data_IF_971803367905
#
_entry.id   IF_971803367905
#
_cell.length_a   1.000
_cell.length_b   1.000
_cell.length_c   1.000
_cell.angle_alpha   90.00
_cell.angle_beta   90.00
_cell.angle_gamma   90.00
#
_symmetry.space_group_name_H-M   'P 1'
#
loop_
_entity.id
_entity.type
_entity.pdbx_description
1 polymer ?
#
# COMPACT_ATOMS: atom_id res chain seq x y z
N UNK A 1 -10.30 13.65 2.16
CA UNK A 1 -10.43 12.17 2.17
C UNK A 1 -10.20 11.29 0.80
N UNK A 2 -10.62 11.91 -0.21
CA UNK A 2 -10.12 10.20 -1.31
C UNK A 2 -8.72 10.41 -1.79
N UNK A 3 -8.12 11.09 -0.99
CA UNK A 3 -6.46 11.43 -1.78
C UNK A 3 -5.83 10.66 -0.64
N UNK A 4 -6.67 10.73 0.60
CA UNK A 4 -5.99 9.63 1.92
C UNK A 4 -6.72 8.32 1.66
N UNK A 5 -7.74 8.24 1.14
CA UNK A 5 -7.96 6.83 1.09
C UNK A 5 -7.01 5.66 -0.19
N UNK A 6 -6.66 7.02 -1.10
CA UNK A 6 -5.62 6.42 -2.52
C UNK A 6 -4.71 6.05 -1.58
N UNK A 7 -3.33 7.21 -1.38
CA UNK A 7 -2.40 7.35 -0.26
C UNK A 7 -2.38 6.28 0.80
N UNK A 8 -3.38 5.52 1.54
CA UNK A 8 -3.61 4.82 2.68
C UNK A 8 -3.66 3.49 2.28
N UNK A 9 -4.62 3.38 1.14
CA UNK A 9 -4.58 1.82 0.24
C UNK A 9 -2.63 1.69 -0.40
N UNK A 10 -2.06 2.28 -0.60
CA UNK A 10 -1.13 1.93 -1.34
C UNK A 10 0.13 1.85 -0.53
N UNK A 11 0.52 2.49 0.41
CA UNK A 11 1.02 2.06 1.28
C UNK A 11 1.10 0.72 2.42
N UNK A 12 -0.67 0.35 2.68
CA UNK A 12 -0.95 -0.61 2.98
C UNK A 12 -0.96 -1.50 2.61
N UNK A 13 -0.85 -1.96 0.75
CA UNK A 13 -0.34 -2.51 -0.17
C UNK A 13 0.82 -2.75 -0.18
N UNK A 14 1.37 -1.81 0.07
CA UNK A 14 3.54 -2.09 -0.18
C UNK A 14 3.44 -2.93 1.31
N UNK A 15 3.31 -2.71 2.65
CA UNK A 15 2.79 -3.41 3.78
C UNK A 15 2.67 -4.55 3.82
N UNK A 16 1.57 -4.77 3.27
CA UNK A 16 1.21 -5.96 3.09
C UNK A 16 1.91 -7.22 2.08
N UNK A 17 2.20 -6.70 0.78
CA UNK A 17 3.30 -7.12 -0.15
C UNK A 17 4.24 -7.68 0.47
N UNK A 18 5.43 -6.28 1.49
CA UNK A 18 6.29 -7.29 2.47
C UNK A 18 6.23 -8.68 2.99
N UNK A 19 4.84 -7.98 4.10
CA UNK A 19 4.25 -9.78 4.75
C UNK A 19 4.29 -10.96 3.73
N UNK A 20 4.12 -10.81 3.08
CA UNK A 20 3.65 -12.03 1.53
C UNK A 20 4.74 -12.51 1.74
N UNK A 21 5.77 -11.55 1.20
CA UNK A 21 7.18 -12.53 1.17
C UNK A 21 8.05 -13.04 2.31
N UNK A 22 7.59 -12.60 3.70
CA UNK A 22 7.96 -13.08 4.64
C UNK A 22 7.48 -14.59 4.82
N UNK A 23 6.44 -14.92 3.91
CA UNK A 23 5.53 -15.78 4.26
C UNK A 23 5.66 -16.63 2.57
N UNK A 24 6.23 -16.34 1.97
CA UNK A 24 7.16 -16.95 0.47
C UNK A 24 5.70 -17.04 -0.38
N UNK A 25 4.72 -16.01 -0.32
CA UNK A 25 3.68 -16.22 -1.08
C UNK A 25 4.05 -15.18 -2.39
N UNK A 26 4.99 -14.70 -2.81
CA UNK A 26 5.64 -14.05 -3.89
C UNK A 26 4.83 -12.73 -3.89
N UNK A 27 4.06 -12.03 -3.38
CA UNK A 27 3.51 -10.81 -3.20
C UNK A 27 2.67 -10.51 -2.23
N UNK A 28 1.46 -9.71 -2.10
CA UNK A 28 0.46 -9.28 -1.49
C UNK A 28 -0.73 -10.16 -1.41
N UNK A 29 -1.00 -11.05 -0.38
CA UNK A 29 -2.52 -11.43 -0.69
C UNK A 29 -3.42 -10.66 -1.24
N UNK A 30 -3.70 -10.17 -0.90
CA UNK A 30 -4.68 -8.78 -1.65
C UNK A 30 -3.92 -7.92 -3.20
N UNK A 31 -4.45 -7.95 -3.95
CA UNK A 31 -4.09 -6.86 -5.19
C UNK A 31 -4.65 -5.65 -4.47
N UNK A 32 -3.85 -4.56 -5.37
CA UNK A 32 -3.80 -3.43 -4.78
C UNK A 32 -5.41 -3.00 -5.18
N UNK A 33 -6.09 -3.01 -5.84
CA UNK A 33 -7.16 -2.81 -6.71
C UNK A 33 -8.12 -3.45 -5.16
N UNK A 34 -7.99 -4.02 -5.00
CA UNK A 34 -8.58 -4.79 -3.73
C UNK A 34 -8.36 -3.82 -2.94
N UNK A 35 -7.31 -3.66 -1.92
CA UNK A 35 -7.16 -3.03 -0.62
C UNK A 35 -7.44 -1.53 -0.65
N UNK A 36 -7.63 -0.83 -2.15
CA UNK A 36 -8.58 0.34 -2.59
C UNK A 36 -10.21 0.29 -2.39
N UNK A 37 -10.47 -0.45 -3.14
CA UNK A 37 -12.19 -0.94 -2.68
C UNK A 37 -12.53 -1.46 -1.28
N UNK A 38 -11.91 -2.18 -0.40
CA UNK A 38 -12.34 -2.56 0.67
C UNK A 38 -12.19 -0.96 1.51
N UNK A 39 -11.28 -0.75 1.50
CA UNK A 39 -11.08 0.49 2.29
C UNK A 39 -12.05 1.82 1.67
N UNK A 40 -11.71 1.83 0.55
CA UNK A 40 -13.09 2.78 -0.45
C UNK A 40 -14.92 2.69 -0.12
N UNK A 41 -14.79 1.32 0.45
CA UNK A 41 -16.13 0.78 0.63
C UNK A 41 -16.17 1.05 1.83
N UNK A 42 -15.63 0.70 2.95
CA UNK A 42 -15.57 0.90 4.28
C UNK A 42 -16.06 2.79 4.74
N UNK A 43 -15.22 3.46 3.92
CA UNK A 43 -15.43 4.95 4.38
C UNK A 43 -16.27 5.73 4.01
N UNK A 44 -16.90 4.74 2.67
CA UNK A 44 -18.38 5.39 2.25
C UNK A 44 -19.68 4.52 3.17
N UNK A 45 -19.60 3.36 3.55
CA UNK A 45 -20.67 2.76 4.55
C UNK A 45 -20.61 3.65 5.56
N UNK A 46 -18.95 3.35 6.46
CA UNK A 46 -18.90 4.24 7.57
C UNK A 46 -19.80 6.11 7.59
N UNK A 47 -19.55 6.39 6.35
CA UNK A 47 -20.19 7.72 6.32
C UNK A 47 -21.82 7.83 6.17
N UNK A 48 -22.30 7.04 4.93
CA UNK A 48 -23.68 6.75 5.34
C UNK A 48 -24.63 6.40 6.51
N UNK A 49 -23.90 5.64 7.30
CA UNK A 49 -24.41 5.16 8.45
C UNK A 49 -23.63 6.30 9.68
N UNK A 50 -23.06 7.51 9.54
CA UNK A 50 -23.09 8.54 10.37
C UNK A 50 -24.10 9.54 9.94
N UNK A 51 -24.94 9.67 8.34
CA UNK A 51 -25.99 10.43 8.59
C UNK A 51 -26.98 10.10 8.62
N UNK A 52 -27.33 8.52 8.97
CA UNK A 52 -28.79 8.44 8.95
C UNK A 52 -28.95 8.23 10.50
N UNK A 53 -30.14 8.80 11.10
CA UNK A 53 -30.79 8.96 12.19
C UNK A 53 -31.24 7.48 12.80
N UNK A 54 -30.27 6.82 13.73
CA UNK A 54 -31.11 5.28 14.06
C UNK A 54 -30.28 4.98 15.40
N UNK A 55 -31.07 3.94 16.04
CA UNK A 55 -30.89 3.38 17.22
C UNK A 55 -29.43 3.26 17.70
N UNK A 56 -28.82 3.43 18.48
CA UNK A 56 -27.03 3.60 18.75
C UNK A 56 -26.51 1.81 18.46
N UNK A 57 -26.96 0.44 18.15
CA UNK A 57 -26.51 -0.14 17.90
C UNK A 57 -26.26 -0.69 16.13
N UNK A 58 -27.26 0.08 15.71
CA UNK A 58 -27.62 -0.49 14.54
C UNK A 58 -26.67 0.06 13.11
N UNK A 59 -25.99 1.31 13.68
CA UNK A 59 -25.22 1.27 12.48
C UNK A 59 -23.87 0.27 12.60
N UNK A 60 -23.28 -0.32 13.85
CA UNK A 60 -22.43 -0.44 14.52
C UNK A 60 -22.54 -2.47 13.62
N UNK A 61 -24.05 -2.82 14.04
CA UNK A 61 -24.00 -4.31 13.23
C UNK A 61 -24.11 -4.12 11.58
N UNK A 62 -24.58 -3.09 11.22
CA UNK A 62 -24.75 -2.81 9.84
C UNK A 62 -23.27 -2.94 8.77
N UNK A 63 -22.19 -1.77 9.74
CA UNK A 63 -21.28 -1.77 9.46
C UNK A 63 -20.31 -3.11 9.43
N UNK A 64 -20.48 -4.22 10.41
CA UNK A 64 -19.87 -4.73 10.77
C UNK A 64 -20.42 -5.93 9.72
N UNK A 65 -21.55 -6.35 9.28
CA UNK A 65 -22.06 -7.55 8.02
C UNK A 65 -21.96 -7.11 7.05
N UNK A 66 -21.57 -5.62 7.11
CA UNK A 66 -21.02 -4.83 5.55
C UNK A 66 -19.47 -5.50 5.61
N UNK A 67 -19.14 -5.27 5.97
CA UNK A 67 -17.45 -5.90 6.16
C UNK A 67 -17.61 -6.91 5.42
N UNK A 68 -18.30 -8.29 6.65
CA UNK A 68 -18.42 -9.46 6.14
C UNK A 68 -18.32 -10.07 4.80
N UNK A 69 -19.20 -9.00 4.17
CA UNK A 69 -20.36 -9.49 3.19
C UNK A 69 -18.85 -8.87 1.74
N UNK A 70 -18.35 -7.80 1.97
CA UNK A 70 -17.20 -7.16 1.42
C UNK A 70 -15.75 -8.57 1.35
N UNK A 71 -15.49 -8.49 2.81
CA UNK A 71 -14.65 -9.71 2.31
C UNK A 71 -14.54 -10.97 1.78
N UNK A 72 -15.91 -11.36 2.04
CA UNK A 72 -16.18 -12.56 1.63
C UNK A 72 -16.24 -12.78 0.16
N UNK A 73 -16.72 -11.45 -0.57
CA UNK A 73 -17.05 -11.13 -2.02
C UNK A 73 -15.61 -10.97 -2.57
N UNK A 74 -14.54 -10.67 -1.84
CA UNK A 74 -13.08 -10.25 -2.24
C UNK A 74 -12.20 -11.37 -2.31
N UNK A 75 -12.43 -12.57 -1.37
CA UNK A 75 -12.02 -13.74 -1.28
C UNK A 75 -12.08 -14.53 -2.22
N UNK A 76 -13.84 -14.73 -2.24
CA UNK A 76 -14.38 -14.86 -3.44
C UNK A 76 -13.83 -15.04 -5.22
N UNK A 77 -13.26 -13.76 -5.10
CA UNK A 77 -12.65 -13.05 -6.79
C UNK A 77 -11.14 -13.24 -7.20
N UNK A 78 -10.93 -13.52 -5.57
CA UNK A 78 -8.71 -13.18 -5.48
C UNK A 78 -8.42 -14.64 -5.34
N UNK A 79 -9.09 -15.26 -4.46
CA UNK A 79 -8.09 -16.83 -3.87
C UNK A 79 -8.80 -18.00 -4.78
N UNK A 80 -9.18 -17.91 -5.75
CA UNK A 80 -9.67 -18.89 -6.41
C UNK A 80 -8.33 -19.75 -6.73
N UNK A 81 -8.08 -21.07 -6.71
CA UNK A 81 -7.45 -21.83 -7.95
C UNK A 81 -7.19 -21.37 -8.62
N UNK A 82 -6.21 -22.36 -9.91
CA UNK A 82 -6.18 -21.04 -10.96
C UNK A 82 -6.90 -22.02 -12.25
N UNK A 83 -7.58 -21.00 -12.73
CA UNK A 83 -8.29 -21.48 -13.84
C UNK A 83 -10.20 -21.54 -13.85
N UNK A 84 -10.11 -20.86 -12.00
CA UNK A 84 -11.31 -20.80 -11.49
C UNK A 84 -11.61 -19.07 -11.42
N UNK A 85 -12.52 -18.71 -12.19
CA UNK A 85 -13.08 -17.44 -12.19
C UNK A 85 -13.98 -17.20 -10.99
N UNK A 86 -14.78 -15.90 -10.48
CA UNK A 86 -15.12 -15.57 -9.66
C UNK A 86 -16.79 -17.31 -8.76
N UNK A 87 -15.96 -17.31 -7.61
CA UNK A 87 -16.88 -18.08 -7.01
C UNK A 87 -17.27 -17.83 -5.53
N UNK A 88 -18.89 -18.05 -5.66
CA UNK A 88 -19.90 -17.45 -4.24
C UNK A 88 -19.75 -18.55 -2.87
N UNK A 89 -19.07 -19.81 -3.44
CA UNK A 89 -19.14 -20.72 -2.55
C UNK A 89 -17.77 -21.75 -2.20
N UNK A 90 -16.73 -20.36 -2.77
CA UNK A 90 -15.16 -20.72 -2.50
C UNK A 90 -14.67 -21.29 -1.68
N UNK A 91 -15.85 -21.10 0.06
CA UNK A 91 -15.15 -21.76 1.24
C UNK A 91 -15.54 -23.41 1.10
N UNK A 92 -15.99 -23.77 0.18
CA UNK A 92 -16.15 -25.59 -0.17
C UNK A 92 -14.85 -25.88 -0.36
N UNK A 93 -13.81 -25.14 -0.97
CA UNK A 93 -12.63 -25.51 -1.91
C UNK A 93 -11.41 -25.25 -0.39
N UNK A 94 -11.77 -24.85 0.66
CA UNK A 94 -10.39 -25.02 1.83
C UNK A 94 -10.46 -26.76 2.46
N UNK A 95 -11.58 -27.34 2.05
CA UNK A 95 -11.94 -29.16 2.69
C UNK A 95 -11.48 -29.65 0.97
N UNK A 96 -10.97 -29.07 0.05
CA UNK A 96 -10.47 -30.32 -0.98
C UNK A 96 -8.91 -30.89 -0.67
N UNK A 97 -8.97 -31.87 -1.02
CA UNK A 97 -7.86 -32.98 -1.03
C UNK A 97 -6.68 -32.21 -1.61
N UNK A 98 -6.66 -31.82 -2.89
CA UNK A 98 -5.31 -31.59 -3.46
C UNK A 98 -5.49 -30.03 -3.81
N UNK A 99 -5.14 -29.30 -2.42
CA UNK A 99 -5.28 -27.49 -2.46
C UNK A 99 -3.15 -27.55 -2.30
N UNK A 100 -3.28 -26.51 -3.22
CA UNK A 100 -2.32 -25.95 -2.81
C UNK A 100 -1.43 -25.35 -1.18
N UNK A 101 -0.26 -26.01 -0.87
CA UNK A 101 0.36 -25.93 0.50
C UNK A 101 -0.18 -24.22 0.58
N UNK A 102 0.32 -23.54 0.13
CA UNK A 102 -0.18 -22.03 0.55
C UNK A 102 -1.42 -21.34 0.98
N UNK A 103 -2.36 -22.08 -0.07
CA UNK A 103 -3.67 -21.89 -0.15
C UNK A 103 -4.39 -20.91 0.59
N UNK A 104 -4.69 -21.66 2.25
CA UNK A 104 -5.01 -22.15 3.53
C UNK A 104 -4.51 -20.80 3.92
N UNK A 105 -3.07 -20.42 3.94
CA UNK A 105 -2.52 -19.66 4.59
C UNK A 105 -2.69 -18.07 3.82
N UNK A 106 -3.02 -17.97 2.75
CA UNK A 106 -3.42 -16.74 1.82
C UNK A 106 -5.05 -16.93 1.88
N UNK A 107 -5.91 -17.25 2.24
CA UNK A 107 -7.11 -17.30 2.49
C UNK A 107 -7.22 -16.33 3.95
N UNK A 108 -6.19 -17.06 4.53
CA UNK A 108 -6.42 -16.69 6.38
C UNK A 108 -5.86 -15.04 6.28
N UNK A 109 -4.64 -14.72 5.65
CA UNK A 109 -3.59 -13.84 5.63
C UNK A 109 -4.59 -12.71 4.89
N UNK A 110 -5.14 -13.11 3.65
CA UNK A 110 -6.55 -12.11 3.07
C UNK A 110 -7.49 -12.18 3.68
N UNK A 111 -7.87 -12.69 4.77
CA UNK A 111 -9.41 -12.04 5.94
C UNK A 111 -8.92 -11.51 6.67
N UNK A 112 -7.40 -11.77 7.64
CA UNK A 112 -6.74 -10.69 8.42
C UNK A 112 -7.03 -9.27 7.47
N UNK A 113 -6.12 -9.61 7.01
CA UNK A 113 -6.09 -8.03 6.34
C UNK A 113 -6.75 -7.38 5.58
N UNK A 114 -8.05 -8.08 5.33
CA UNK A 114 -9.56 -7.66 4.87
C UNK A 114 -10.30 -6.73 6.04
N UNK A 115 -10.15 -7.71 7.06
CA UNK A 115 -10.57 -6.87 8.55
C UNK A 115 -9.75 -5.97 8.70
N UNK A 116 -8.35 -5.57 8.71
CA UNK A 116 -7.45 -4.73 9.15
C UNK A 116 -7.91 -3.30 7.82
N UNK A 117 -8.15 -3.27 7.12
CA UNK A 117 -8.71 -3.00 5.71
C UNK A 117 -10.13 -1.88 6.17
N UNK A 118 -10.72 -3.26 6.64
CA UNK A 118 -12.12 -2.18 6.73
C UNK A 118 -12.17 -1.99 8.08
N UNK A 119 -11.75 -2.11 9.49
CA UNK A 119 -11.91 -1.07 10.80
C UNK A 119 -11.06 0.54 10.09
N UNK A 120 -9.63 0.09 9.72
CA UNK A 120 -8.85 1.40 9.06
C UNK A 120 -9.60 2.19 7.97
N UNK A 121 -10.76 2.06 7.22
CA UNK A 121 -11.79 2.49 6.44
C UNK A 121 -12.94 3.35 7.04
N UNK A 122 -12.96 2.92 8.07
CA UNK A 122 -14.17 3.32 8.88
C UNK A 122 -13.84 4.04 10.24
N UNK A 123 -12.28 4.56 10.53
CA UNK A 123 -11.63 5.13 11.22
C UNK A 123 -11.18 6.61 10.51
N UNK A 124 -11.11 5.92 8.94
CA UNK A 124 -10.37 6.99 8.17
C UNK A 124 -11.92 8.21 8.19
N UNK A 125 -13.07 7.50 7.84
CA UNK A 125 -14.50 8.84 7.67
C UNK A 125 -14.45 9.89 9.04
N UNK A 126 -13.79 9.43 10.21
CA UNK A 126 -14.06 10.10 11.51
C UNK A 126 -12.67 11.01 11.91
N UNK A 127 -11.98 11.24 10.84
CA UNK A 127 -11.06 12.02 11.02
C UNK A 127 -11.10 13.08 10.95
N UNK A 128 -10.62 13.96 12.53
CA UNK A 128 -11.00 15.64 12.83
C UNK A 128 -9.96 16.53 11.62
N UNK A 129 -8.63 15.92 11.93
CA UNK A 129 -8.20 16.77 11.15
C UNK A 129 -7.33 16.17 9.81
N UNK A 130 -7.75 16.29 8.29
CA UNK A 130 -7.41 15.33 7.66
C UNK A 130 -6.50 15.76 6.87
N UNK A 131 -6.05 17.11 6.93
CA UNK A 131 -4.95 17.39 6.39
C UNK A 131 -3.74 16.84 6.97
N UNK A 132 -3.74 16.67 8.19
CA UNK A 132 -2.91 16.22 9.04
C UNK A 132 -2.29 14.72 9.45
N UNK A 133 -3.66 13.87 9.45
CA UNK A 133 -3.73 12.20 8.99
C UNK A 133 -3.25 12.06 7.73
N UNK A 134 -3.15 13.11 6.53
CA UNK A 134 -2.81 12.92 5.08
C UNK A 134 -1.67 12.90 5.29
N UNK A 135 -0.63 14.12 6.10
CA UNK A 135 0.96 14.34 6.27
C UNK A 135 1.34 13.53 6.77
N UNK A 136 0.73 12.87 8.16
CA UNK A 136 1.12 11.62 8.71
C UNK A 136 1.68 10.32 8.01
N UNK A 137 0.27 9.98 7.37
CA UNK A 137 0.04 8.96 6.43
C UNK A 137 1.29 8.85 5.62
N UNK A 138 1.34 10.06 4.61
CA UNK A 138 2.43 10.28 3.60
C UNK A 138 4.07 9.71 4.03
N UNK A 139 3.69 10.42 5.01
CA UNK A 139 5.38 9.98 6.19
C UNK A 139 5.66 8.60 6.55
N UNK A 140 4.56 7.84 6.64
CA UNK A 140 4.65 6.63 7.02
C UNK A 140 5.03 5.63 5.82
N UNK A 141 4.19 6.10 4.50
CA UNK A 141 3.85 5.41 3.14
C UNK A 141 5.24 5.46 2.87
N UNK A 142 6.05 7.22 3.13
CA UNK A 142 7.50 6.97 2.53
C UNK A 142 8.12 5.78 2.86
N UNK A 143 8.27 5.44 4.63
CA UNK A 143 8.89 4.77 5.12
C UNK A 143 8.86 2.93 4.68
N UNK A 144 7.34 3.29 4.38
CA UNK A 144 6.84 1.57 4.02
C UNK A 144 7.73 1.14 2.67
N UNK A 145 6.98 2.27 1.57
CA UNK A 145 7.40 2.08 -0.09
C UNK A 145 9.13 2.31 -0.08
N UNK A 146 9.70 2.81 0.96
CA UNK A 146 10.96 2.39 0.68
C UNK A 146 11.16 1.37 0.88
N UNK A 147 11.16 0.72 2.17
CA UNK A 147 10.98 -0.82 2.83
C UNK A 147 11.09 -1.90 1.54
N UNK A 148 9.71 -1.60 0.51
CA UNK A 148 9.10 -2.30 0.16
C UNK A 148 9.75 -2.10 -1.27
N UNK A 149 10.63 -0.94 -1.94
CA UNK A 149 11.12 -0.82 -2.64
C UNK A 149 12.61 -1.49 -2.82
N UNK A 150 13.47 -1.79 -2.03
CA UNK A 150 14.48 -2.52 -1.57
C UNK A 150 14.17 -4.06 -1.30
N UNK A 151 13.05 -4.67 -1.11
CA UNK A 151 12.23 -6.01 -1.21
C UNK A 151 12.30 -6.47 -2.35
N UNK A 152 12.00 -5.38 -3.29
CA UNK A 152 11.38 -5.76 -4.73
C UNK A 152 12.30 -5.89 -5.55
N UNK A 153 13.38 -5.08 -5.10
CA UNK A 153 15.06 -5.44 -5.77
C UNK A 153 15.70 -6.40 -5.46
N UNK A 154 15.57 -6.60 -4.07
CA UNK A 154 16.38 -8.13 -3.94
C UNK A 154 15.51 -9.14 -4.03
N UNK A 155 14.36 -9.59 -4.24
CA UNK A 155 13.56 -10.50 -4.44
C UNK A 155 13.08 -10.52 -6.22
N UNK A 156 13.14 -11.99 -6.89
CA UNK A 156 12.69 -11.75 -7.73
C UNK A 156 11.07 -11.30 -8.34
N UNK A 157 10.56 -11.01 -7.55
CA UNK A 157 8.72 -10.90 -7.06
C UNK A 157 8.58 -9.54 -7.37
N UNK A 158 7.77 -9.63 -8.25
CA UNK A 158 7.35 -8.12 -8.91
C UNK A 158 6.26 -7.58 -8.54
N UNK A 159 6.32 -6.82 -7.25
CA UNK A 159 5.33 -6.40 -6.04
C UNK A 159 4.77 -5.19 -7.04
N UNK A 160 4.74 -4.80 -7.73
CA UNK A 160 4.71 -3.44 -8.70
C UNK A 160 4.85 -1.94 -7.90
N UNK A 161 5.66 -1.79 -6.93
CA UNK A 161 6.01 -0.82 -6.20
C UNK A 161 6.51 0.10 -6.80
N UNK A 162 7.05 0.11 -8.36
CA UNK A 162 7.65 1.15 -8.81
C UNK A 162 6.56 2.34 -9.88
N UNK A 163 5.08 1.42 -10.01
CA UNK A 163 4.44 2.56 -10.36
C UNK A 163 3.75 3.10 -9.33
N UNK A 164 2.94 2.15 -8.36
CA UNK A 164 2.61 2.54 -7.11
C UNK A 164 3.11 3.91 -6.32
N UNK A 165 4.24 3.79 -6.73
CA UNK A 165 5.07 5.26 -6.01
C UNK A 165 4.83 6.27 -6.71
N UNK A 166 4.50 6.10 -8.32
CA UNK A 166 4.09 7.59 -8.96
C UNK A 166 2.67 8.12 -8.11
N UNK A 167 1.80 6.92 -8.33
CA UNK A 167 0.42 7.27 -7.39
C UNK A 167 0.18 7.86 -6.25
N UNK A 168 0.89 7.39 -5.41
CA UNK A 168 1.28 7.27 -4.00
C UNK A 168 1.69 9.25 -3.64
N UNK A 169 2.61 9.51 -4.45
CA UNK A 169 3.29 10.82 -4.84
C UNK A 169 1.88 11.71 -5.65
N UNK A 170 1.58 11.37 -6.51
CA UNK A 170 0.31 12.24 -6.99
C UNK A 170 -0.87 12.27 -5.91
N UNK A 171 -1.07 11.44 -5.13
CA UNK A 171 -2.51 11.30 -4.37
C UNK A 171 -1.89 12.23 -3.06
N UNK A 172 -0.73 12.31 -2.74
CA UNK A 172 -0.47 12.70 -1.28
C UNK A 172 0.03 14.24 -1.79
N UNK A 173 0.70 14.38 -2.75
CA UNK A 173 1.00 15.97 -3.28
C UNK A 173 -0.11 17.09 -3.65
N UNK A 174 -1.25 16.33 -4.39
CA UNK A 174 -2.50 16.66 -4.47
C UNK A 174 -3.38 17.26 -3.74
N UNK A 175 -3.25 15.88 -2.64
CA UNK A 175 -4.32 16.19 -1.17
C UNK A 175 -3.09 17.21 -0.58
N UNK A 176 -2.16 16.90 0.09
CA UNK A 176 -1.38 18.41 0.56
C UNK A 176 -1.91 19.65 0.10
N UNK A 177 -1.52 20.01 -1.30
CA UNK A 177 -1.90 21.13 -2.03
C UNK A 177 -3.69 21.52 -1.86
N UNK A 178 -4.21 20.68 -2.34
CA UNK A 178 -5.45 21.55 -1.55
C UNK A 178 -5.75 21.43 -0.24
N UNK A 179 -5.49 21.00 0.66
CA UNK A 179 -5.13 21.28 2.60
C UNK A 179 -4.88 22.15 2.72
N UNK A 180 -4.02 23.08 1.50
CA UNK A 180 -3.64 24.34 2.15
C UNK A 180 -4.60 25.58 1.80
N UNK A 181 -5.36 25.51 0.70
CA UNK A 181 -6.66 25.96 -0.14
C UNK A 181 -7.57 26.59 1.17
N UNK A 182 -7.69 25.88 2.54
CA UNK A 182 -8.76 26.15 2.97
C UNK A 182 -8.49 26.92 4.80
N UNK A 183 -8.02 28.22 4.65
CA UNK A 183 -8.04 29.40 5.32
C UNK A 183 -9.02 30.01 5.32
N UNK A 184 -10.25 29.92 6.45
CA UNK A 184 -11.28 30.61 6.02
C UNK A 184 -10.90 32.38 6.56
N UNK A 185 -10.12 33.37 6.02
CA UNK A 185 -10.26 35.12 5.74
C UNK A 185 -9.22 35.57 4.39
N UNK A 186 -9.81 36.08 3.59
CA UNK A 186 -9.67 37.17 3.12
C UNK A 186 -8.37 36.68 1.89
N UNK A 187 -7.21 35.92 2.44
CA UNK A 187 -6.06 35.55 1.24
C UNK A 187 -6.40 34.96 0.62
N UNK A 188 -7.65 34.42 -0.43
CA UNK A 188 -7.37 33.85 -1.63
C UNK A 188 -7.06 34.07 -2.73
N UNK A 189 -6.63 35.03 -3.06
CA UNK A 189 -5.84 35.59 -4.22
C UNK A 189 -4.66 34.77 -4.13
N UNK A 190 -3.61 34.79 -3.50
CA UNK A 190 -2.96 33.71 -3.05
C UNK A 190 -2.44 32.18 -2.88
N UNK A 191 -3.71 32.17 -2.33
CA UNK A 191 -3.93 30.35 -2.03
C UNK A 191 -4.02 29.88 -3.48
N UNK A 192 -4.49 30.61 -4.32
CA UNK A 192 -5.06 30.19 -5.80
C UNK A 192 -3.66 30.15 -6.62
N UNK A 193 -2.56 30.95 -6.52
CA UNK A 193 -1.52 30.63 -6.79
C UNK A 193 -0.55 30.18 -6.91
N UNK A 194 -0.38 29.66 -5.53
CA UNK A 194 0.20 28.19 -4.67
C UNK A 194 -0.07 27.04 -5.13
N UNK A 195 -1.13 26.65 -5.40
CA UNK A 195 -2.04 25.63 -5.62
C UNK A 195 -1.65 25.56 -6.85
N UNK A 196 -2.01 26.23 -8.18
CA UNK A 196 -1.12 26.21 -9.04
C UNK A 196 -0.19 25.48 -9.85
N UNK A 197 0.89 26.23 -8.70
CA UNK A 197 2.59 26.04 -8.79
C UNK A 197 2.95 24.81 -8.49
N UNK A 198 2.27 24.20 -7.35
CA UNK A 198 2.53 22.85 -6.67
C UNK A 198 1.61 21.75 -7.70
N UNK A 199 0.52 22.06 -7.95
CA UNK A 199 -0.01 21.20 -9.30
C UNK A 199 0.76 21.22 -10.42
N UNK A 200 1.42 22.17 -10.82
CA UNK A 200 2.18 22.45 -11.91
C UNK A 200 3.67 21.32 -11.72
N UNK A 201 3.96 21.62 -10.74
CA UNK A 201 5.43 21.05 -9.99
C UNK A 201 5.11 19.31 -10.05
N UNK A 202 3.50 19.18 -9.79
CA UNK A 202 3.28 17.47 -9.65
C UNK A 202 3.57 17.36 -10.89
N UNK A 203 2.32 17.67 -11.76
CA UNK A 203 2.44 16.87 -13.25
C UNK A 203 3.72 17.16 -14.05
N UNK A 204 4.65 18.14 -14.10
CA UNK A 204 5.94 18.36 -13.99
C UNK A 204 6.74 16.68 -13.38
N UNK A 205 7.14 16.67 -11.98
CA UNK A 205 7.77 15.62 -11.84
C UNK A 205 7.02 14.02 -12.35
N UNK A 206 5.77 13.68 -12.25
CA UNK A 206 5.19 12.82 -12.71
C UNK A 206 5.39 12.80 -14.16
N UNK A 207 5.45 13.54 -15.18
CA UNK A 207 5.56 13.56 -16.65
C UNK A 207 7.28 13.11 -16.76
N UNK A 208 8.12 13.83 -16.00
CA UNK A 208 9.64 13.52 -16.16
C UNK A 208 9.53 12.38 -15.90
N UNK A 209 9.41 11.35 -14.76
CA UNK A 209 9.21 10.50 -14.20
C UNK A 209 8.74 9.89 -15.36
N UNK A 210 7.09 9.71 -15.83
CA UNK A 210 7.26 8.95 -17.08
C UNK A 210 7.76 8.76 -17.99
N UNK A 211 8.12 10.03 -18.35
CA UNK A 211 9.46 9.79 -19.78
C UNK A 211 11.15 9.37 -19.12
N UNK A 212 11.27 9.09 -17.93
CA UNK A 212 12.33 8.32 -17.41
C UNK A 212 12.04 7.38 -17.97
N UNK A 213 10.48 6.37 -17.35
CA UNK A 213 10.53 5.40 -17.34
C UNK A 213 10.42 4.72 -18.81
N UNK A 214 9.95 5.38 -19.67
CA UNK A 214 9.96 5.23 -21.12
C UNK A 214 10.91 5.78 -22.37
N UNK A 215 12.29 5.70 -21.13
CA UNK A 215 13.38 6.39 -21.95
C UNK A 215 14.31 5.05 -21.58
N UNK A 216 14.74 4.29 -22.61
CA UNK A 216 15.39 2.75 -22.73
C UNK A 216 16.82 3.08 -21.75
N UNK A 217 16.74 1.69 -21.34
CA UNK A 217 17.92 1.47 -20.30
C UNK A 217 19.45 2.33 -20.07
N UNK A 218 19.90 2.67 -21.61
CA UNK A 218 20.85 3.14 -21.86
C UNK A 218 21.63 4.64 -21.05
N UNK A 219 20.18 5.43 -21.05
CA UNK A 219 20.63 6.95 -20.40
C UNK A 219 20.28 7.07 -19.14
N UNK A 220 19.01 5.96 -18.56
CA UNK A 220 19.18 5.73 -17.20
C UNK A 220 20.41 5.06 -16.64
N UNK A 221 20.83 4.10 -17.37
CA UNK A 221 22.28 3.59 -16.73
C UNK A 221 23.61 4.79 -16.60
N UNK A 222 23.36 5.62 -17.48
CA UNK A 222 24.57 6.81 -17.41
C UNK A 222 24.19 7.70 -16.04
N UNK A 223 23.06 7.91 -15.72
CA UNK A 223 22.81 8.90 -14.19
C UNK A 223 22.92 7.53 -13.04
N UNK A 224 22.24 6.65 -12.96
CA UNK A 224 22.12 5.85 -12.13
C UNK A 224 23.22 5.44 -12.28
N UNK A 225 24.08 4.80 -12.91
CA UNK A 225 25.65 4.00 -12.70
C UNK A 225 26.22 4.03 -11.29
N UNK A 226 26.95 5.76 -11.43
CA UNK A 226 27.71 6.28 -10.26
C UNK A 226 26.74 5.83 -8.67
N UNK A 227 25.29 5.58 -8.86
CA UNK A 227 24.55 5.88 -7.34
C UNK A 227 24.57 4.02 -7.12
N UNK A 228 24.46 3.35 -7.86
CA UNK A 228 24.61 2.23 -8.11
C UNK A 228 26.11 1.25 -7.84
N UNK A 229 27.05 2.11 -8.14
CA UNK A 229 28.23 1.58 -7.76
C UNK A 229 28.48 2.14 -6.42
N UNK A 230 28.04 3.31 -6.11
CA UNK A 230 28.17 3.89 -4.25
C UNK A 230 27.65 2.33 -3.44
N UNK A 231 26.03 2.57 -3.64
CA UNK A 231 25.27 1.38 -3.16
C UNK A 231 26.14 0.04 -3.63
N UNK A 232 26.30 -0.45 -4.21
CA UNK A 232 26.97 -1.89 -4.63
C UNK A 232 28.35 -1.69 -3.55
N UNK A 233 29.46 -0.60 -3.29
CA UNK A 233 30.41 -0.53 -2.71
C UNK A 233 30.06 -0.43 -0.91
N UNK A 234 28.85 0.05 -0.61
CA UNK A 234 28.25 0.40 0.63
C UNK A 234 27.83 -1.47 0.92
N UNK A 235 26.84 -2.47 0.35
CA UNK A 235 26.40 -3.17 0.57
C UNK A 235 27.58 -4.20 0.60
N UNK A 236 28.45 -3.99 -0.17
CA UNK A 236 29.87 -4.92 0.03
C UNK A 236 30.63 -4.97 1.11
N UNK A 237 30.75 -3.82 1.75
CA UNK A 237 31.12 -3.41 2.60
C UNK A 237 30.41 -3.57 3.78
N UNK A 238 29.15 -3.83 4.13
CA UNK A 238 28.27 -4.40 4.82
C UNK A 238 27.80 -5.69 5.28
N UNK A 239 27.83 -6.42 3.69
CA UNK A 239 28.08 -7.76 4.02
C UNK A 239 29.33 -8.12 4.33
N UNK A 240 30.66 -7.96 3.52
CA UNK A 240 32.31 -9.10 3.55
C UNK A 240 32.67 -7.98 5.09
N UNK A 241 32.50 -7.24 5.24
CA UNK A 241 33.00 -6.75 6.13
C UNK A 241 32.59 -6.35 7.45
N UNK A 242 31.26 -6.46 7.73
CA UNK A 242 30.32 -6.56 9.31
C UNK A 242 29.62 -7.88 8.68
N UNK A 243 28.90 -8.35 7.86
CA UNK A 243 28.20 -9.36 8.39
C UNK A 243 28.82 -10.81 8.47
N UNK A 244 29.69 -11.34 7.01
CA UNK A 244 30.02 -12.64 7.11
C UNK A 244 30.90 -12.76 8.32
N UNK A 245 32.12 -12.09 9.00
CA UNK A 245 32.84 -11.89 9.84
C UNK A 245 31.94 -12.01 11.34
N UNK A 246 30.55 -11.74 11.18
CA UNK A 246 29.94 -11.64 12.65
C UNK A 246 28.87 -13.18 12.70
N UNK A 247 28.57 -13.51 11.51
CA UNK A 247 28.26 -14.92 11.16
C UNK A 247 29.39 -16.29 11.55
N UNK A 248 30.71 -16.13 10.88
CA UNK A 248 31.21 -16.51 11.15
C UNK A 248 31.75 -16.71 12.88
N UNK A 249 31.72 -15.69 13.44
CA UNK A 249 32.11 -15.62 15.04
C UNK A 249 30.96 -16.40 16.24
N UNK A 250 29.72 -16.21 15.03
CA UNK A 250 28.24 -16.94 15.67
C UNK A 250 28.68 -18.38 15.56
N UNK A 251 29.23 -19.03 14.44
CA UNK A 251 28.75 -20.25 14.08
C UNK A 251 30.55 -20.94 15.05
N UNK A 252 31.49 -20.17 14.80
CA UNK A 252 32.58 -20.74 16.10
C UNK A 252 31.88 -20.71 17.49
N UNK A 253 31.05 -19.73 18.23
CA UNK A 253 30.62 -19.88 19.09
C UNK A 253 29.59 -21.21 19.20
N UNK A 254 28.89 -20.98 18.62
CA UNK A 254 27.48 -22.38 18.35
C UNK A 254 28.38 -23.35 18.38
N UNK A 255 29.79 -23.66 17.53
CA UNK A 255 30.42 -25.07 17.20
C UNK A 255 31.53 -25.57 17.64
N UNK A 256 32.04 -24.55 18.13
CA UNK A 256 33.26 -24.41 19.31
C UNK A 256 32.99 -24.57 20.74
#
# INVERSE_FOLDING_TARGET
>A
MTASAVLESIWLYALMAVFGLLFTLGGSPLSWIAVLAILGISVIVARMMAIVIMHPMLPYVLQMTMGVAVIYLTLGGQVQPEGQGFSLFWIRSLNAENLAPDYRLIVGLTAIFGAVLWWRGGRLSSVEYPVDHLSRNFRIGLIVLSIAAIAEIVTVDNLYIFPLMFLFFGAGLAGLSAGHLLPPSEQAVGAKSWSRVVSGIIVVVLFVGLLFSLVQKGALNFISGPAVVVLNALATVVFFVILFPLVYLIEFLVRG
#
